data_IF_797928836540
#
_entry.id   IF_797928836540
#
_cell.length_a   1.000
_cell.length_b   1.000
_cell.length_c   1.000
_cell.angle_alpha   90.00
_cell.angle_beta   90.00
_cell.angle_gamma   90.00
#
_symmetry.space_group_name_H-M   'P 1'
#
loop_
_entity.id
_entity.type
_entity.pdbx_description
1 polymer ?
#
# COMPACT_ATOMS: atom_id res chain seq x y z
N UNK A 1 14.01 21.18 64.76
CA UNK A 1 14.05 20.85 63.22
C UNK A 1 12.57 21.07 63.01
N UNK A 2 12.10 21.28 62.40
CA UNK A 2 10.42 21.03 62.07
C UNK A 2 10.48 20.12 60.51
N UNK A 3 9.44 19.13 60.90
CA UNK A 3 9.39 18.02 60.08
C UNK A 3 7.95 18.92 58.85
N UNK A 4 8.50 18.90 57.69
CA UNK A 4 7.72 19.30 56.74
C UNK A 4 6.87 18.24 56.00
N UNK A 5 5.79 17.87 55.96
CA UNK A 5 5.00 16.64 54.94
C UNK A 5 4.59 17.48 54.07
N UNK A 6 5.39 16.80 52.90
CA UNK A 6 4.42 17.03 51.71
C UNK A 6 4.05 15.74 50.99
N UNK A 7 2.25 16.03 50.32
CA UNK A 7 1.78 14.98 50.22
C UNK A 7 2.54 14.57 49.13
N UNK A 8 2.38 13.33 48.67
CA UNK A 8 3.07 12.27 47.59
C UNK A 8 2.14 13.15 46.11
N UNK A 9 2.42 13.54 45.31
CA UNK A 9 1.59 13.90 44.42
C UNK A 9 2.83 13.07 42.71
N UNK A 10 1.42 12.60 42.31
CA UNK A 10 2.14 12.05 41.13
C UNK A 10 1.96 13.03 39.87
N UNK A 11 3.24 12.57 39.50
CA UNK A 11 3.85 13.52 38.09
C UNK A 11 3.39 12.64 37.05
N UNK A 12 1.75 12.64 36.34
CA UNK A 12 1.63 11.87 35.49
C UNK A 12 2.32 12.94 34.27
N UNK A 13 3.41 12.03 33.68
CA UNK A 13 3.77 12.34 32.65
C UNK A 13 2.73 11.63 31.33
N UNK A 14 1.89 13.05 30.76
CA UNK A 14 1.62 12.52 29.74
C UNK A 14 1.87 12.19 28.71
N UNK A 15 2.16 10.64 28.70
CA UNK A 15 1.94 9.84 27.64
C UNK A 15 1.77 10.37 26.19
N UNK A 16 2.30 11.23 25.39
CA UNK A 16 1.82 11.60 24.55
C UNK A 16 1.92 10.15 23.13
N UNK A 17 0.95 9.77 22.71
CA UNK A 17 0.96 8.57 21.92
C UNK A 17 1.65 9.55 20.50
N UNK A 18 2.99 8.94 20.79
CA UNK A 18 3.76 9.55 19.37
C UNK A 18 3.38 7.79 18.28
N UNK A 19 2.18 7.36 18.53
CA UNK A 19 1.86 6.01 17.37
C UNK A 19 1.54 6.74 16.54
N UNK A 20 2.55 7.63 15.44
CA UNK A 20 1.68 8.32 14.29
C UNK A 20 1.00 6.71 13.43
N UNK A 21 -0.11 7.21 13.37
CA UNK A 21 -1.32 6.14 12.21
C UNK A 21 -0.85 6.18 11.15
N UNK A 22 -0.84 4.83 10.82
CA UNK A 22 -0.14 4.79 9.38
C UNK A 22 -1.55 4.84 8.29
N UNK A 23 -1.81 6.07 7.55
CA UNK A 23 -2.69 6.56 6.63
C UNK A 23 -2.53 5.19 5.15
N UNK A 24 -3.63 4.31 4.96
CA UNK A 24 -3.55 3.45 4.20
C UNK A 24 -4.74 4.05 3.13
N UNK A 25 -4.21 3.84 1.84
CA UNK A 25 -4.87 4.45 0.58
C UNK A 25 -5.23 3.33 -0.41
N UNK A 26 -6.28 3.08 -0.45
CA UNK A 26 -7.08 1.17 -1.26
C UNK A 26 -6.69 1.77 -2.98
N UNK A 27 -6.32 1.06 -3.54
CA UNK A 27 -6.09 0.97 -5.14
C UNK A 27 -6.49 -0.30 -5.50
N UNK A 28 -7.44 -0.16 -6.63
CA UNK A 28 -8.12 -1.41 -7.15
C UNK A 28 -7.17 -1.68 -8.77
N UNK A 29 -7.07 -2.73 -9.06
CA UNK A 29 -6.45 -3.26 -10.50
C UNK A 29 -7.94 -3.26 -11.42
N UNK A 30 -7.58 -2.73 -12.57
CA UNK A 30 -8.34 -2.83 -13.39
C UNK A 30 -8.00 -4.02 -14.26
N UNK A 31 -8.32 -5.02 -13.71
CA UNK A 31 -7.81 -6.25 -14.59
C UNK A 31 -8.15 -6.29 -15.65
N UNK A 32 -9.18 -6.04 -16.55
CA UNK A 32 -9.66 -5.95 -17.93
C UNK A 32 -8.16 -5.15 -18.99
N UNK A 33 -7.69 -4.35 -18.22
CA UNK A 33 -6.58 -3.57 -18.93
C UNK A 33 -5.83 -4.14 -18.24
N UNK A 34 -5.04 -4.60 -17.38
CA UNK A 34 -3.88 -5.55 -16.78
C UNK A 34 -3.40 -6.95 -17.89
N UNK A 35 -5.06 -7.45 -17.48
CA UNK A 35 -5.00 -8.64 -18.62
C UNK A 35 -4.60 -8.37 -19.76
N UNK A 36 -5.01 -7.29 -20.54
CA UNK A 36 -4.46 -6.64 -22.18
C UNK A 36 -3.03 -6.70 -21.89
N UNK A 37 -2.30 -6.21 -21.28
CA UNK A 37 -1.11 -5.83 -21.14
C UNK A 37 -0.21 -7.34 -20.81
N UNK A 38 -0.90 -8.06 -19.92
CA UNK A 38 -0.30 -9.14 -19.87
C UNK A 38 -0.29 -10.20 -21.40
N UNK A 39 -1.42 -9.91 -22.01
CA UNK A 39 -1.25 -10.19 -23.58
C UNK A 39 -0.66 -9.87 -24.76
N UNK A 40 -0.22 -8.63 -24.10
CA UNK A 40 0.56 -7.91 -25.27
C UNK A 40 2.26 -8.41 -24.78
N UNK A 41 2.48 -9.10 -23.92
CA UNK A 41 3.62 -9.30 -23.23
C UNK A 41 4.26 -10.95 -23.48
N UNK A 42 3.03 -11.50 -24.06
CA UNK A 42 2.95 -13.20 -23.72
C UNK A 42 2.86 -13.71 -22.43
N UNK A 43 2.41 -12.94 -21.54
CA UNK A 43 2.45 -13.20 -19.63
C UNK A 43 1.28 -13.73 -19.34
N UNK A 44 0.58 -14.12 -20.29
CA UNK A 44 -1.12 -14.60 -19.96
C UNK A 44 -0.89 -15.35 -19.01
N UNK A 45 -0.07 -15.97 -18.75
CA UNK A 45 -0.69 -17.18 -17.52
C UNK A 45 -0.14 -16.04 -15.98
N UNK A 46 -0.05 -15.11 -15.85
CA UNK A 46 -0.45 -13.67 -14.91
C UNK A 46 -1.54 -12.78 -14.91
N UNK A 47 -2.65 -13.86 -14.66
CA UNK A 47 -3.91 -13.56 -14.66
C UNK A 47 -4.16 -12.70 -13.86
N UNK A 48 -5.10 -11.65 -14.15
CA UNK A 48 -5.61 -10.55 -13.04
C UNK A 48 -7.02 -10.94 -13.24
N UNK A 49 -7.63 -11.15 -11.65
CA UNK A 49 -9.04 -10.99 -11.67
C UNK A 49 -10.08 -10.32 -10.67
N UNK A 50 -10.96 -9.80 -10.63
CA UNK A 50 -11.97 -9.09 -10.09
C UNK A 50 -11.86 -9.16 -8.49
N UNK A 51 -11.99 -10.10 -7.88
CA UNK A 51 -12.24 -11.07 -6.59
C UNK A 51 -10.96 -10.62 -5.59
N UNK A 52 -9.80 -10.74 -6.78
CA UNK A 52 -8.20 -10.62 -5.88
C UNK A 52 -7.83 -9.30 -6.43
N UNK A 53 -6.92 -8.72 -7.50
CA UNK A 53 -6.18 -7.53 -7.72
C UNK A 53 -7.48 -6.22 -7.84
N UNK A 54 -8.73 -6.99 -8.22
CA UNK A 54 -9.48 -5.79 -8.33
C UNK A 54 -10.48 -5.10 -7.62
N UNK A 55 -9.90 -5.35 -6.53
CA UNK A 55 -10.65 -4.62 -5.23
C UNK A 55 -9.64 -4.01 -4.46
N UNK A 56 -10.14 -2.70 -3.50
CA UNK A 56 -9.35 -1.62 -3.16
C UNK A 56 -8.89 -2.49 -2.00
N UNK A 57 -9.23 -3.63 -1.21
CA UNK A 57 -8.59 -3.76 0.26
C UNK A 57 -7.26 -4.84 -0.32
N UNK A 58 -6.99 -5.52 -1.70
CA UNK A 58 -5.89 -5.92 -1.49
C UNK A 58 -4.76 -5.37 -1.98
N UNK A 59 -4.65 -4.14 -2.12
CA UNK A 59 -3.55 -3.42 -2.69
C UNK A 59 -3.70 -1.85 -2.41
N UNK A 60 -2.84 -1.55 -1.10
CA UNK A 60 -2.90 -0.32 -0.65
C UNK A 60 -1.06 0.64 -0.82
N UNK A 61 -1.40 1.76 -0.68
CA UNK A 61 -0.40 2.74 -0.66
C UNK A 61 -0.70 2.89 1.28
N UNK A 62 0.66 3.41 1.72
CA UNK A 62 1.06 3.67 3.30
C UNK A 62 2.16 4.43 3.26
N UNK A 63 1.53 5.59 3.96
CA UNK A 63 1.65 6.66 4.80
C UNK A 63 2.02 6.35 6.11
N UNK A 64 3.11 6.05 6.60
CA UNK A 64 3.78 5.70 8.26
C UNK A 64 3.66 7.04 8.93
N UNK A 65 3.99 8.16 8.58
CA UNK A 65 4.15 9.22 9.44
C UNK A 65 3.06 10.57 9.71
N UNK A 66 2.17 10.11 8.54
CA UNK A 66 1.06 10.63 7.83
C UNK A 66 1.00 12.04 7.84
N UNK A 67 1.95 12.27 6.76
CA UNK A 67 2.27 13.56 5.97
C UNK A 67 1.68 13.69 4.49
N UNK A 68 0.69 12.92 4.67
CA UNK A 68 -0.58 13.20 2.97
C UNK A 68 1.12 12.48 2.16
N UNK A 69 1.79 12.05 2.22
CA UNK A 69 3.28 11.32 1.17
C UNK A 69 3.01 9.80 1.28
N UNK A 70 2.25 8.84 0.22
CA UNK A 70 3.17 7.53 0.73
C UNK A 70 4.08 7.22 0.60
N UNK A 71 4.71 6.10 0.95
CA UNK A 71 6.32 5.91 1.19
C UNK A 71 6.19 4.26 0.57
N UNK A 72 4.94 3.89 0.74
CA UNK A 72 5.63 2.39 0.11
C UNK A 72 4.25 1.53 -0.08
N UNK A 73 4.24 0.70 -1.39
CA UNK A 73 2.50 0.11 -1.37
C UNK A 73 3.01 -1.08 -1.69
N UNK A 74 1.73 -1.92 -1.00
CA UNK A 74 1.89 -3.42 -0.78
C UNK A 74 0.61 -3.98 -1.31
N UNK A 75 0.77 -5.15 -1.45
CA UNK A 75 0.12 -6.47 -2.16
C UNK A 75 -0.55 -7.35 -1.28
N UNK A 76 -1.59 -7.70 -0.63
CA UNK A 76 -2.12 -8.59 0.47
C UNK A 76 -3.14 -9.54 -0.14
N UNK A 77 -2.80 -10.84 0.57
CA UNK A 77 -3.55 -12.03 0.21
C UNK A 77 -3.86 -12.10 -1.52
N UNK A 78 -2.86 -11.85 -2.04
CA UNK A 78 -2.96 -12.56 -3.62
C UNK A 78 -2.78 -13.96 -3.32
N UNK A 79 -3.66 -14.64 -3.38
CA UNK A 79 -3.66 -16.55 -3.17
C UNK A 79 -2.46 -16.70 -2.46
N UNK A 80 -2.62 -16.54 -0.75
CA UNK A 80 -1.59 -17.14 0.49
C UNK A 80 0.01 -16.97 -0.16
N UNK A 81 0.18 -15.74 -0.93
CA UNK A 81 2.09 -15.58 -1.30
C UNK A 81 2.22 -14.80 0.07
N UNK A 82 1.49 -14.19 0.82
CA UNK A 82 1.76 -13.35 2.07
C UNK A 82 1.20 -11.71 1.39
N UNK A 83 2.25 -10.44 2.06
CA UNK A 83 2.45 -9.91 1.52
C UNK A 83 3.62 -9.32 0.54
N UNK A 84 3.34 -8.98 -0.57
CA UNK A 84 4.25 -8.29 -1.75
C UNK A 84 4.53 -7.21 -1.62
N UNK A 85 6.08 -6.66 -2.18
CA UNK A 85 6.14 -5.61 -2.33
C UNK A 85 5.80 -5.10 -3.73
N UNK A 86 5.52 -3.60 -3.97
CA UNK A 86 4.91 -3.54 -5.18
C UNK A 86 6.00 -2.77 -5.88
N UNK A 87 6.14 -2.51 -7.31
CA UNK A 87 7.25 -1.62 -7.74
C UNK A 87 6.37 -0.21 -8.34
N UNK A 88 6.56 0.96 -8.43
CA UNK A 88 5.39 1.98 -9.06
C UNK A 88 6.30 2.51 -10.81
N UNK A 89 5.29 2.57 -11.42
CA UNK A 89 5.92 2.85 -12.77
C UNK A 89 5.41 4.46 -13.19
N UNK A 90 6.03 4.96 -13.92
CA UNK A 90 5.87 6.46 -14.50
C UNK A 90 4.26 5.94 -16.12
N UNK A 91 4.15 5.43 -16.14
CA UNK A 91 3.11 4.76 -17.54
C UNK A 91 3.17 3.33 -17.38
N UNK A 92 1.94 2.82 -18.43
CA UNK A 92 1.87 1.87 -18.24
C UNK A 92 2.39 1.18 -20.03
N UNK A 93 3.95 1.84 -20.22
CA UNK A 93 4.83 0.82 -20.56
C UNK A 93 5.87 0.07 -19.43
N UNK A 94 5.76 0.22 -18.35
CA UNK A 94 6.63 -0.63 -17.11
C UNK A 94 7.81 -0.07 -17.39
N UNK A 95 8.35 0.82 -18.18
CA UNK A 95 9.87 0.65 -18.15
C UNK A 95 10.70 1.48 -17.19
N UNK A 96 10.18 2.70 -16.63
CA UNK A 96 10.50 3.80 -16.04
C UNK A 96 9.85 3.76 -14.59
N UNK A 97 10.35 3.52 -13.47
CA UNK A 97 10.34 3.70 -12.14
C UNK A 97 9.82 5.46 -11.51
N UNK A 98 7.88 4.62 -11.15
CA UNK A 98 7.88 6.34 -10.89
C UNK A 98 8.24 6.64 -9.09
N UNK A 99 7.85 7.70 -8.79
CA UNK A 99 8.27 8.09 -7.34
C UNK A 99 7.03 8.04 -6.82
N UNK A 100 6.97 6.95 -5.49
CA UNK A 100 5.64 6.85 -4.84
C UNK A 100 5.36 7.89 -4.27
N UNK A 101 6.24 8.65 -3.71
CA UNK A 101 5.75 10.26 -3.26
C UNK A 101 5.03 10.77 -3.57
N UNK A 102 4.72 11.08 -5.25
CA UNK A 102 4.00 11.75 -5.85
C UNK A 102 2.51 11.57 -6.09
N UNK A 103 2.56 10.00 -5.73
CA UNK A 103 0.64 9.39 -6.08
C UNK A 103 -0.16 10.37 -5.18
N UNK A 104 -0.66 10.52 -5.55
CA UNK A 104 -2.12 11.03 -5.17
C UNK A 104 -3.28 10.22 -5.13
N UNK A 105 -4.48 10.89 -4.15
CA UNK A 105 -5.78 9.97 -4.16
C UNK A 105 -6.70 10.63 -5.44
N UNK A 106 -7.04 9.63 -6.54
CA UNK A 106 -7.63 9.91 -7.34
C UNK A 106 -7.14 9.89 -8.65
N UNK A 107 -5.21 9.70 -8.61
CA UNK A 107 -3.98 9.24 -9.77
C UNK A 107 -4.58 7.98 -10.22
N UNK A 108 -4.03 7.65 -11.46
CA UNK A 108 -4.02 6.25 -12.49
C UNK A 108 -2.46 6.00 -12.33
N UNK A 109 -2.56 5.10 -11.43
CA UNK A 109 -1.14 4.09 -11.26
C UNK A 109 -0.69 3.12 -12.21
N UNK A 110 0.65 2.55 -12.67
CA UNK A 110 0.62 1.68 -12.81
C UNK A 110 1.88 0.62 -11.94
N UNK A 111 1.82 -0.78 -11.20
CA UNK A 111 2.85 -1.16 -10.64
C UNK A 111 3.44 -2.38 -11.34
N UNK A 112 4.00 -2.70 -10.60
CA UNK A 112 4.06 -4.63 -10.55
C UNK A 112 4.51 -5.24 -9.45
N UNK A 113 4.18 -6.30 -9.15
CA UNK A 113 3.95 -7.41 -7.96
C UNK A 113 5.30 -8.38 -8.96
N UNK A 114 5.95 -9.12 -7.38
CA UNK A 114 6.31 -10.35 -7.93
C UNK A 114 6.99 -11.36 -7.06
N UNK A 115 6.52 -12.33 -7.59
CA UNK A 115 6.39 -13.71 -6.71
C UNK A 115 7.63 -14.82 -6.88
N UNK A 116 8.15 -15.25 -6.08
CA UNK A 116 9.08 -16.38 -6.32
C UNK A 116 10.76 -15.89 -6.72
N UNK A 117 11.88 -16.44 -7.06
CA UNK A 117 13.02 -16.36 -7.22
C UNK A 117 13.79 -16.69 -8.25
N UNK A 118 15.03 -16.21 -8.87
CA UNK A 118 15.48 -16.39 -10.40
C UNK A 118 14.80 -16.59 -11.35
N UNK A 119 14.84 -17.91 -11.94
CA UNK A 119 13.88 -18.88 -13.02
C UNK A 119 13.01 -18.59 -12.96
N UNK A 120 12.24 -18.77 -11.94
CA UNK A 120 10.95 -19.27 -11.40
C UNK A 120 10.18 -17.89 -11.32
N UNK A 121 11.08 -16.33 -11.08
CA UNK A 121 10.23 -15.35 -10.98
C UNK A 121 9.32 -15.01 -11.99
N UNK A 122 7.80 -14.63 -11.28
CA UNK A 122 6.69 -14.53 -11.84
C UNK A 122 6.58 -12.59 -11.37
N UNK A 123 6.04 -12.22 -12.63
CA UNK A 123 6.01 -10.62 -12.66
C UNK A 123 4.44 -10.45 -12.77
N UNK A 124 3.73 -9.72 -12.22
CA UNK A 124 2.34 -9.22 -12.52
C UNK A 124 2.52 -7.43 -12.78
N UNK A 125 1.72 -7.27 -13.75
CA UNK A 125 1.68 -5.86 -14.53
C UNK A 125 0.12 -4.94 -14.54
N UNK A 126 0.20 -4.42 -13.20
CA UNK A 126 -1.06 -3.73 -12.95
C UNK A 126 -1.08 -2.22 -13.01
N UNK A 127 -2.53 -2.11 -13.14
CA UNK A 127 -2.79 -0.25 -13.26
C UNK A 127 -4.14 -0.51 -12.71
N UNK A 128 -4.49 0.96 -12.69
CA UNK A 128 -5.91 1.58 -11.48
C UNK A 128 -5.89 2.53 -11.10
N UNK A 129 -6.92 3.21 -10.11
CA UNK A 129 -7.31 3.90 -9.36
C UNK A 129 -6.59 3.89 -7.80
N UNK A 130 -6.22 5.10 -7.74
CA UNK A 130 -5.96 5.24 -6.54
C UNK A 130 -7.46 5.71 -5.41
N UNK A 131 -8.01 5.58 -4.23
CA UNK A 131 -9.04 5.96 -3.94
C UNK A 131 -8.93 6.43 -2.37
N UNK A 132 -9.64 7.00 -2.31
CA UNK A 132 -9.99 7.38 -0.25
C UNK A 132 -10.56 6.13 0.76
N UNK A 133 -9.51 5.43 1.37
CA UNK A 133 -9.46 4.39 1.97
C UNK A 133 -10.88 3.85 2.31
N UNK A 134 -11.35 3.03 2.06
CA UNK A 134 -13.02 1.99 2.12
C UNK A 134 -12.44 1.03 3.07
N UNK A 135 -13.98 0.58 3.93
CA UNK A 135 -14.31 0.45 5.53
C UNK A 135 -13.64 -0.61 6.16
N UNK A 136 -12.73 -0.97 7.43
CA UNK A 136 -12.13 -2.02 8.09
C UNK A 136 -10.52 -1.28 8.63
N UNK A 137 -10.24 -0.14 7.61
CA UNK A 137 -9.10 0.17 8.21
C UNK A 137 -9.01 1.78 7.77
N UNK A 138 -10.22 2.13 8.91
CA UNK A 138 -10.43 3.87 9.29
C UNK A 138 -8.71 4.21 9.54
N UNK A 139 -8.11 5.48 9.52
CA UNK A 139 -7.17 5.77 9.87
C UNK A 139 -7.14 5.55 11.21
N UNK A 140 -6.36 4.73 11.79
CA UNK A 140 -6.03 3.92 13.58
C UNK A 140 -5.70 5.05 14.30
N UNK A 141 -6.69 5.64 14.56
CA UNK A 141 -6.35 7.19 15.45
C UNK A 141 -5.59 6.26 17.14
#
# INVERSE_FOLDING_TARGET
MKKMWEEPSIQVQEFMPNEYVAVCWGVACETGSANKYEASIHNSAQDHRSEFCGTTGHQWLTDRNNDGTPESMSEINTDGLGTLACTIYTDGTYKYRGDISTVEVGDYIYWTTSAGSGPNRRTWHHQGWVTETTPGHPNRS
#
